data_IF_251745664854
#
_entry.id   IF_251745664854
#
_cell.length_a   1.000
_cell.length_b   1.000
_cell.length_c   1.000
_cell.angle_alpha   90.00
_cell.angle_beta   90.00
_cell.angle_gamma   90.00
#
_symmetry.space_group_name_H-M   'P 1'
#
loop_
_entity.id
_entity.type
_entity.pdbx_description
1 polymer ?
#
# COMPACT_ATOMS: atom_id res chain seq x y z
N UNK A 1 -4.51 4.39 -12.36
CA UNK A 1 -4.70 5.82 -11.80
C UNK A 1 -4.79 6.72 -12.65
N UNK A 2 -5.27 8.46 -12.70
CA UNK A 2 -5.01 9.32 -13.17
C UNK A 2 -3.49 9.55 -13.20
N UNK A 3 -3.35 10.51 -14.44
CA UNK A 3 -2.09 11.03 -14.38
C UNK A 3 -1.12 11.83 -13.27
N UNK A 4 -2.14 12.41 -12.41
CA UNK A 4 -1.72 13.34 -11.16
C UNK A 4 -1.51 12.21 -9.89
N UNK A 5 -2.94 11.15 -9.96
CA UNK A 5 -2.42 9.82 -8.99
C UNK A 5 -1.39 9.54 -8.53
N UNK A 6 -0.97 9.24 -7.24
CA UNK A 6 0.30 8.66 -6.32
C UNK A 6 -0.62 7.11 -6.06
N UNK A 7 0.61 6.03 -5.82
CA UNK A 7 0.30 4.77 -5.56
C UNK A 7 1.89 4.70 -4.34
N UNK A 8 1.76 4.29 -2.79
CA UNK A 8 2.47 4.30 -2.10
C UNK A 8 2.49 2.93 -1.91
N UNK A 9 3.48 2.11 -2.57
CA UNK A 9 3.90 0.42 -2.57
C UNK A 9 4.45 0.33 -1.71
N UNK A 10 4.16 -0.93 -0.43
CA UNK A 10 4.68 -1.03 0.70
C UNK A 10 5.27 -2.11 0.62
N UNK A 11 6.93 -2.84 0.48
CA UNK A 11 7.29 -4.16 0.82
C UNK A 11 8.33 -4.37 1.37
N UNK A 12 8.68 -5.79 1.85
CA UNK A 12 9.91 -5.95 2.55
C UNK A 12 11.28 -6.18 1.93
N UNK A 13 10.72 -7.54 0.68
CA UNK A 13 11.31 -7.58 -0.29
C UNK A 13 11.75 -6.95 -1.58
N UNK A 14 12.97 -6.64 -1.38
CA UNK A 14 13.93 -5.88 -2.35
C UNK A 14 13.72 -6.71 -3.77
N UNK A 15 13.92 -8.00 -3.93
CA UNK A 15 14.13 -8.86 -4.65
C UNK A 15 12.55 -9.28 -5.01
N UNK A 16 11.55 -9.88 -4.86
CA UNK A 16 10.47 -9.22 -5.81
C UNK A 16 10.17 -7.64 -6.30
N UNK A 17 10.12 -6.87 -5.12
CA UNK A 17 10.30 -5.39 -5.93
C UNK A 17 11.02 -4.88 -7.28
N UNK A 18 12.42 -5.80 -7.48
CA UNK A 18 12.52 -5.32 -8.51
C UNK A 18 12.25 -5.86 -10.08
N UNK A 19 11.37 -6.73 -9.88
CA UNK A 19 10.81 -7.59 -10.77
C UNK A 19 9.81 -6.45 -11.55
N UNK A 20 8.55 -6.13 -9.99
CA UNK A 20 7.95 -5.06 -10.17
C UNK A 20 8.12 -3.83 -10.27
N UNK A 21 9.43 -3.02 -10.27
CA UNK A 21 9.79 -2.00 -10.44
C UNK A 21 10.04 -2.18 -12.63
N UNK A 22 11.21 -2.87 -13.12
CA UNK A 22 11.00 -3.19 -14.21
C UNK A 22 9.70 -3.34 -14.99
N UNK A 23 8.51 -3.97 -14.48
CA UNK A 23 7.35 -4.21 -15.34
C UNK A 23 6.54 -2.72 -15.10
N UNK A 24 6.68 -1.77 -14.20
CA UNK A 24 6.63 -0.60 -13.79
C UNK A 24 6.98 0.45 -15.27
N UNK A 25 8.20 0.29 -15.20
CA UNK A 25 8.98 1.10 -16.11
C UNK A 25 8.32 0.48 -17.86
N UNK A 26 8.65 -0.61 -18.13
CA UNK A 26 7.64 -0.72 -19.36
C UNK A 26 6.66 -0.68 -19.86
N UNK A 27 5.78 -0.32 -18.66
CA UNK A 27 4.43 0.10 -18.54
C UNK A 27 3.91 1.47 -18.31
N UNK A 28 5.50 2.15 -18.50
CA UNK A 28 5.17 3.67 -18.17
C UNK A 28 4.69 4.20 -17.22
N UNK A 29 4.14 3.94 -16.06
CA UNK A 29 3.55 4.46 -14.83
C UNK A 29 5.15 4.02 -14.17
N UNK A 30 5.68 4.17 -13.94
CA UNK A 30 6.61 4.30 -12.49
C UNK A 30 6.84 5.37 -12.55
N UNK A 31 6.43 6.22 -12.94
CA UNK A 31 6.44 8.10 -12.43
C UNK A 31 5.47 8.28 -11.04
N UNK A 32 4.47 7.32 -11.15
CA UNK A 32 3.63 7.78 -10.13
C UNK A 32 3.59 6.66 -8.59
N UNK A 33 4.71 5.41 -9.27
CA UNK A 33 4.48 4.79 -7.85
C UNK A 33 5.95 4.81 -6.21
N UNK A 34 5.53 5.25 -5.70
CA UNK A 34 6.51 5.68 -4.31
C UNK A 34 6.49 4.08 -3.37
N UNK A 35 7.72 3.66 -4.33
CA UNK A 35 7.73 2.03 -3.56
C UNK A 35 8.70 2.32 -2.66
N UNK A 36 8.76 1.93 -1.33
CA UNK A 36 9.42 2.00 -0.17
C UNK A 36 9.58 0.31 0.80
N UNK A 37 10.28 0.14 0.64
CA UNK A 37 11.42 -1.32 1.21
C UNK A 37 11.52 -0.64 2.40
N UNK A 38 10.36 -1.37 3.75
CA UNK A 38 10.56 -1.57 4.66
C UNK A 38 9.38 -2.36 5.43
N UNK A 39 9.22 -2.51 6.49
CA UNK A 39 7.85 -2.90 7.17
C UNK A 39 6.75 -2.11 7.15
N UNK A 40 5.64 -2.56 6.61
CA UNK A 40 4.95 -1.12 5.88
C UNK A 40 4.09 -0.70 7.39
N UNK A 41 4.31 -1.25 8.50
CA UNK A 41 3.54 -0.39 9.83
C UNK A 41 4.26 1.14 9.92
N UNK A 42 5.88 0.62 9.33
CA UNK A 42 7.20 1.99 9.72
C UNK A 42 6.41 2.83 8.80
N UNK A 43 6.44 2.15 7.41
CA UNK A 43 5.78 3.19 6.60
C UNK A 43 4.64 4.35 6.77
N UNK A 44 3.85 3.47 7.28
CA UNK A 44 2.40 3.89 7.71
C UNK A 44 2.39 4.93 8.87
N UNK A 45 3.10 4.70 9.75
CA UNK A 45 3.68 5.48 10.60
C UNK A 45 4.66 6.68 10.74
N UNK A 46 5.40 6.60 9.30
CA UNK A 46 6.01 8.10 9.36
C UNK A 46 5.51 8.46 8.10
N UNK A 47 4.00 8.45 7.81
CA UNK A 47 3.62 9.18 7.04
C UNK A 47 2.37 10.11 7.84
N UNK A 48 1.88 11.24 7.38
CA UNK A 48 0.86 12.30 8.03
C UNK A 48 -0.03 11.23 8.52
N UNK A 49 -0.69 12.12 9.95
CA UNK A 49 -1.41 11.35 10.44
C UNK A 49 -3.25 11.59 9.61
N UNK A 50 -3.39 12.49 9.22
CA UNK A 50 -3.98 13.21 8.54
C UNK A 50 -5.07 12.73 7.59
N UNK A 51 -6.02 12.95 7.47
CA UNK A 51 -6.42 12.06 6.25
C UNK A 51 -6.48 12.38 4.57
N UNK A 52 -5.96 11.58 4.07
CA UNK A 52 -5.22 11.80 2.51
C UNK A 52 -5.12 10.78 1.66
N UNK A 53 -5.61 9.73 2.22
CA UNK A 53 -5.82 8.07 1.26
C UNK A 53 -6.69 8.28 1.11
N UNK A 54 -7.13 7.68 -0.26
CA UNK A 54 -8.86 7.49 -1.03
C UNK A 54 -8.94 6.15 -0.71
N UNK A 55 -7.47 5.32 -1.21
CA UNK A 55 -8.14 3.62 -1.60
C UNK A 55 -6.62 2.79 -0.47
N UNK A 56 -6.98 1.92 0.27
CA UNK A 56 -5.65 0.94 0.93
C UNK A 56 -6.55 -0.59 0.28
N UNK A 57 -5.16 -1.27 -0.26
CA UNK A 57 -5.27 -2.65 -0.53
C UNK A 57 -4.44 -3.15 0.16
N UNK A 58 -4.58 -4.01 1.08
CA UNK A 58 -3.74 -4.93 2.33
C UNK A 58 -3.90 -6.54 2.01
N UNK A 59 -3.23 -6.36 1.62
CA UNK A 59 -2.57 -7.83 1.10
C UNK A 59 -0.86 -8.31 1.49
N UNK A 60 -0.63 -8.11 2.44
CA UNK A 60 0.54 -8.16 3.71
C UNK A 60 0.02 -9.95 4.65
N UNK A 61 1.23 -9.59 5.43
CA UNK A 61 1.37 -10.76 6.64
C UNK A 61 -0.15 -10.75 7.41
N UNK A 62 -0.74 -12.01 7.72
CA UNK A 62 -2.19 -11.74 8.29
C UNK A 62 -2.23 -11.48 9.43
N UNK A 63 -1.16 -11.61 10.13
CA UNK A 63 -0.84 -10.83 11.48
C UNK A 63 -0.97 -9.92 12.02
N UNK A 64 -0.26 -9.18 10.79
CA UNK A 64 -0.40 -7.43 10.91
C UNK A 64 -1.65 -7.15 10.69
N UNK A 65 -3.04 -7.19 9.91
CA UNK A 65 -3.96 -6.80 9.75
C UNK A 65 -4.62 -5.91 10.77
N UNK A 66 -4.79 -6.16 11.26
CA UNK A 66 -5.30 -5.22 12.89
C UNK A 66 -4.53 -3.78 12.79
N UNK A 67 -3.45 -4.50 12.95
CA UNK A 67 -2.17 -2.80 13.37
C UNK A 67 -2.52 -2.25 12.20
N UNK A 68 -2.17 -2.95 10.51
CA UNK A 68 -2.65 -1.96 9.53
C UNK A 68 -4.07 -1.36 9.70
N UNK A 69 -5.05 -1.93 10.23
CA UNK A 69 -6.06 -1.02 9.83
C UNK A 69 -6.26 -0.26 10.95
N UNK A 70 -6.07 -0.07 12.41
CA UNK A 70 -5.54 0.73 13.41
C UNK A 70 -4.96 2.18 12.84
N UNK A 71 -3.74 1.84 11.82
CA UNK A 71 -2.69 2.87 11.33
C UNK A 71 -3.35 3.23 10.12
N UNK A 72 -4.10 2.68 8.94
CA UNK A 72 -4.75 3.18 8.05
C UNK A 72 -5.90 4.09 8.34
N UNK A 73 -7.39 3.52 8.89
CA UNK A 73 -8.33 4.58 9.34
C UNK A 73 -8.28 5.96 9.40
N UNK A 74 -7.18 6.13 10.31
CA UNK A 74 -7.22 7.71 10.66
C UNK A 74 -6.73 8.38 9.28
N UNK A 75 -6.15 7.87 8.34
CA UNK A 75 -5.36 8.38 7.00
C UNK A 75 -6.69 8.08 6.00
N UNK A 76 -7.25 7.63 6.21
CA UNK A 76 -8.37 7.23 5.04
C UNK A 76 -9.12 8.63 5.19
N UNK A 77 -9.31 9.24 3.50
CA UNK A 77 -10.46 10.43 3.71
C UNK A 77 -11.55 9.64 3.77
N UNK A 78 -12.88 10.53 4.24
CA UNK A 78 -14.45 10.13 3.86
C UNK A 78 -14.73 9.75 2.72
N UNK A 79 -15.24 8.10 2.58
CA UNK A 79 -15.69 7.79 1.63
C UNK A 79 -14.64 6.82 1.03
N UNK A 80 -13.65 7.20 1.42
CA UNK A 80 -12.08 6.23 0.93
C UNK A 80 -12.83 4.22 1.43
N UNK A 81 -11.69 3.79 0.20
CA UNK A 81 -11.99 2.75 0.57
C UNK A 81 -10.98 1.60 1.16
N UNK A 82 -10.95 0.66 2.21
CA UNK A 82 -10.11 -0.48 2.44
C UNK A 82 -10.18 -1.63 1.86
N UNK A 83 -9.27 -2.57 1.45
CA UNK A 83 -9.58 -3.71 0.91
C UNK A 83 -9.07 -4.74 1.48
N UNK A 84 -9.28 -5.56 2.02
CA UNK A 84 -8.50 -6.65 2.31
C UNK A 84 -8.52 -7.73 1.67
N UNK A 85 -7.20 -8.33 1.02
CA UNK A 85 -7.37 -9.86 0.70
C UNK A 85 -6.83 -11.00 1.69
N UNK A 86 -7.56 -12.12 1.12
CA UNK A 86 -7.54 -13.56 1.96
C UNK A 86 -8.65 -13.66 2.99
N UNK A 87 -9.42 -12.85 3.17
CA UNK A 87 -10.45 -12.94 4.17
C UNK A 87 -10.92 -14.26 4.71
N UNK A 88 -11.16 -14.98 3.20
CA UNK A 88 -11.80 -16.19 3.92
C UNK A 88 -10.65 -17.77 3.99
N UNK A 89 -9.22 -16.89 3.84
CA UNK A 89 -8.14 -17.89 4.32
C UNK A 89 -8.43 -19.20 3.72
N UNK A 90 -8.51 -20.08 2.38
CA UNK A 90 -8.23 -21.33 2.13
C UNK A 90 -10.19 -22.18 1.94
N UNK A 91 -10.97 -21.26 2.54
CA UNK A 91 -12.23 -21.31 2.66
C UNK A 91 -13.16 -21.04 3.84
#
# INVERSE_FOLDING_TARGET
LPADGTLIACDISDEWTAYGREAWEKAGVADRIDLRIAPALDTLRAMPAEPHIDFAYLDADKGGYIAYWEELVPRMRQGGVIATDNVLFHG
#
